data_IF_753236267605
#
_entry.id   IF_753236267605
#
_cell.length_a   1.000
_cell.length_b   1.000
_cell.length_c   1.000
_cell.angle_alpha   90.00
_cell.angle_beta   90.00
_cell.angle_gamma   90.00
#
_symmetry.space_group_name_H-M   'P 1'
#
loop_
_entity.id
_entity.type
_entity.pdbx_description
1 polymer ?
#
# COMPACT_ATOMS: atom_id res chain seq x y z
N UNK A 1 86.54 -9.75 -33.83
CA UNK A 1 85.25 -9.71 -32.78
C UNK A 1 85.42 -8.55 -32.09
N UNK A 2 83.97 -8.43 -32.38
CA UNK A 2 83.49 -7.20 -31.38
C UNK A 2 81.83 -7.27 -31.82
N UNK A 3 81.19 -7.50 -31.23
CA UNK A 3 79.73 -7.55 -30.79
C UNK A 3 78.84 -6.48 -30.86
N UNK A 4 78.19 -6.12 -31.78
CA UNK A 4 77.22 -4.55 -31.47
C UNK A 4 75.93 -5.88 -31.10
N UNK A 5 75.27 -4.94 -29.95
CA UNK A 5 74.21 -5.19 -29.40
C UNK A 5 72.58 -4.61 -30.25
N UNK A 6 72.29 -5.71 -30.31
CA UNK A 6 71.12 -5.34 -30.90
C UNK A 6 70.07 -5.00 -29.42
N UNK A 7 69.38 -3.68 -29.23
CA UNK A 7 68.87 -3.21 -27.82
C UNK A 7 67.91 -3.32 -28.29
N UNK A 8 66.70 -4.52 -28.47
CA UNK A 8 65.32 -4.43 -28.26
C UNK A 8 64.94 -3.93 -26.94
N UNK A 9 64.20 -2.95 -27.67
CA UNK A 9 63.16 -2.46 -26.86
C UNK A 9 61.75 -3.45 -26.33
N UNK A 10 61.44 -3.79 -25.54
CA UNK A 10 60.26 -4.59 -24.97
C UNK A 10 58.99 -3.02 -24.71
N UNK A 11 58.04 -3.49 -25.43
CA UNK A 11 56.87 -2.35 -24.90
C UNK A 11 55.55 -3.54 -24.19
N UNK A 12 56.08 -2.47 -23.16
CA UNK A 12 55.12 -3.07 -21.96
C UNK A 12 53.93 -3.00 -22.20
N UNK A 13 52.90 -4.39 -21.49
CA UNK A 13 51.42 -4.39 -22.01
C UNK A 13 50.89 -3.46 -21.16
N UNK A 14 50.15 -2.26 -22.30
CA UNK A 14 49.08 -1.81 -21.46
C UNK A 14 48.09 -2.30 -21.04
N UNK A 15 48.11 -2.50 -19.44
CA UNK A 15 46.85 -2.98 -18.70
C UNK A 15 45.91 -2.11 -18.88
N UNK A 16 44.58 -3.00 -19.99
CA UNK A 16 43.31 -2.84 -20.22
C UNK A 16 42.98 -2.31 -18.58
N UNK A 17 42.03 -1.25 -18.68
CA UNK A 17 41.36 -1.18 -17.65
C UNK A 17 40.13 -1.78 -17.74
N UNK A 18 39.76 -2.74 -16.32
CA UNK A 18 38.60 -3.68 -16.17
C UNK A 18 37.27 -2.40 -16.36
N UNK A 19 36.63 -3.04 -17.27
CA UNK A 19 35.06 -2.26 -17.70
C UNK A 19 34.13 -2.94 -16.65
N UNK A 20 34.10 -2.02 -15.63
CA UNK A 20 32.60 -2.31 -14.82
C UNK A 20 31.59 -2.75 -15.31
N UNK A 21 30.35 -3.50 -15.04
CA UNK A 21 29.59 -4.35 -16.04
C UNK A 21 28.63 -3.10 -15.64
N UNK A 22 28.50 -2.57 -16.56
CA UNK A 22 27.25 -1.18 -17.10
C UNK A 22 25.72 -1.83 -16.75
N UNK A 23 25.21 -1.71 -15.84
CA UNK A 23 23.92 -2.32 -15.87
C UNK A 23 23.09 -1.72 -17.28
N UNK A 24 22.21 -2.51 -18.20
CA UNK A 24 21.94 -1.80 -19.08
C UNK A 24 20.75 -0.72 -18.83
N UNK A 25 20.63 0.52 -19.40
CA UNK A 25 19.44 1.40 -18.80
C UNK A 25 18.32 0.60 -18.65
N UNK A 26 17.54 -0.21 -19.59
CA UNK A 26 16.67 -1.23 -19.35
C UNK A 26 16.60 -1.81 -18.23
N UNK A 27 17.51 -2.37 -17.38
CA UNK A 27 17.24 -3.06 -16.25
C UNK A 27 17.41 -2.17 -15.22
N UNK A 28 18.43 -0.90 -15.20
CA UNK A 28 18.14 0.17 -13.98
C UNK A 28 16.47 0.37 -14.37
N UNK A 29 16.06 1.04 -15.35
CA UNK A 29 14.64 1.52 -15.25
C UNK A 29 13.65 1.08 -14.85
N UNK A 30 13.86 -0.85 -15.31
CA UNK A 30 12.75 -1.70 -14.67
C UNK A 30 13.31 -2.10 -13.30
N UNK A 31 13.99 -1.80 -12.52
CA UNK A 31 14.58 -1.26 -10.87
C UNK A 31 13.99 -0.57 -10.36
N UNK A 32 13.96 0.50 -11.29
CA UNK A 32 13.31 1.88 -10.72
C UNK A 32 11.87 1.84 -10.27
N UNK A 33 11.35 1.29 -11.25
CA UNK A 33 9.70 1.01 -11.43
C UNK A 33 8.99 0.21 -10.97
N UNK A 34 9.65 -0.81 -10.56
CA UNK A 34 9.80 -1.97 -9.27
C UNK A 34 10.05 -1.52 -8.08
N UNK A 35 10.72 -0.63 -7.68
CA UNK A 35 11.29 -0.36 -6.40
C UNK A 35 9.84 0.93 -5.94
N UNK A 36 9.28 2.18 -6.84
CA UNK A 36 8.33 2.99 -6.79
C UNK A 36 6.45 1.62 -6.50
N UNK A 37 6.96 0.94 -7.17
CA UNK A 37 5.53 -0.33 -7.15
C UNK A 37 6.07 -0.48 -5.99
N UNK A 38 6.45 -1.60 -5.62
CA UNK A 38 6.81 -1.98 -3.85
C UNK A 38 6.48 -0.66 -3.07
N UNK A 39 7.33 0.50 -2.93
CA UNK A 39 6.80 1.26 -1.81
C UNK A 39 5.31 2.12 -1.84
N UNK A 40 4.58 2.12 -3.14
CA UNK A 40 3.85 2.45 -3.59
C UNK A 40 2.95 1.64 -2.91
N UNK A 41 2.83 -0.20 -3.29
CA UNK A 41 1.63 -1.31 -2.68
C UNK A 41 1.97 -1.34 -0.76
N UNK A 42 3.35 -1.17 -0.66
CA UNK A 42 3.53 -0.61 1.42
C UNK A 42 2.78 0.43 1.90
N UNK A 43 2.73 1.29 0.53
CA UNK A 43 1.74 2.52 1.53
C UNK A 43 0.79 2.35 1.30
N UNK A 44 0.26 1.54 0.09
CA UNK A 44 -1.31 1.62 -0.05
C UNK A 44 -1.75 0.31 1.37
N UNK A 45 -0.77 -0.61 1.59
CA UNK A 45 -1.50 -1.50 2.67
C UNK A 45 -0.86 -1.01 3.71
N UNK A 46 -0.20 0.56 4.32
CA UNK A 46 -0.20 0.61 5.49
C UNK A 46 -1.23 1.39 5.84
N UNK A 47 -1.66 2.47 4.91
CA UNK A 47 -3.24 3.07 4.56
C UNK A 47 -4.41 2.48 4.94
N UNK A 48 -4.54 0.96 4.18
CA UNK A 48 -5.54 0.09 4.39
C UNK A 48 -5.48 -0.13 5.51
N UNK A 49 -4.70 -0.10 6.66
CA UNK A 49 -4.33 -0.86 8.12
C UNK A 49 -4.94 0.09 9.03
N UNK A 50 -4.46 1.02 8.90
CA UNK A 50 -4.91 2.43 9.45
C UNK A 50 -6.26 2.56 8.97
N UNK A 51 -7.09 2.73 8.08
CA UNK A 51 -8.70 2.33 8.02
C UNK A 51 -8.83 1.69 9.15
N UNK A 52 -9.12 0.36 8.80
CA UNK A 52 -9.38 -0.62 9.80
C UNK A 52 -9.31 -0.60 11.13
N UNK A 53 -8.12 -0.13 11.50
CA UNK A 53 -8.37 0.23 12.72
C UNK A 53 -8.87 1.17 13.71
N UNK A 54 -8.80 2.30 12.76
CA UNK A 54 -9.47 3.62 12.66
C UNK A 54 -11.07 3.64 12.69
N UNK A 55 -11.83 2.52 11.77
CA UNK A 55 -13.42 1.89 12.08
C UNK A 55 -13.39 0.68 13.26
N UNK A 56 -12.64 0.17 13.69
CA UNK A 56 -12.98 -0.63 14.51
C UNK A 56 -12.87 0.25 15.90
N UNK A 57 -12.04 1.46 15.85
CA UNK A 57 -11.87 2.41 17.29
C UNK A 57 -13.59 2.80 17.16
N UNK A 58 -14.17 3.19 15.82
CA UNK A 58 -15.80 3.91 15.80
C UNK A 58 -16.39 3.04 16.36
N UNK A 59 -16.81 1.61 15.45
CA UNK A 59 -17.41 0.21 16.03
C UNK A 59 -17.42 -0.08 17.59
N UNK A 60 -16.35 0.60 18.22
CA UNK A 60 -16.38 -0.05 19.46
C UNK A 60 -16.77 1.42 20.17
N UNK A 61 -16.50 2.50 20.00
CA UNK A 61 -17.25 4.05 20.65
C UNK A 61 -18.75 3.55 20.65
N UNK A 62 -19.31 3.22 19.60
CA UNK A 62 -20.78 3.19 19.17
C UNK A 62 -21.14 1.79 20.11
N UNK A 63 -20.77 1.16 20.22
CA UNK A 63 -20.68 -0.50 21.62
C UNK A 63 -20.94 0.95 22.80
N UNK A 64 -20.27 1.21 23.05
CA UNK A 64 -19.76 1.76 24.60
C UNK A 64 -21.32 2.73 24.07
N UNK A 65 -21.66 3.65 23.46
CA UNK A 65 -22.35 4.42 23.86
C UNK A 65 -23.60 3.90 24.26
N UNK A 66 -23.99 2.83 23.47
CA UNK A 66 -25.21 1.61 23.17
C UNK A 66 -24.96 1.13 24.81
N UNK A 67 -23.58 0.73 25.43
CA UNK A 67 -24.26 -0.21 26.49
C UNK A 67 -24.16 1.05 27.83
N UNK A 68 -23.51 1.88 27.80
CA UNK A 68 -23.95 2.82 28.64
C UNK A 68 -25.21 3.86 28.78
N UNK A 69 -26.36 3.84 27.41
CA UNK A 69 -27.68 3.67 27.52
C UNK A 69 -28.36 3.31 27.85
N UNK A 70 -27.83 1.35 27.91
CA UNK A 70 -28.55 0.08 28.11
C UNK A 70 -28.14 0.42 29.96
N UNK A 71 -27.27 0.89 30.54
CA UNK A 71 -27.04 0.84 31.58
C UNK A 71 -27.64 2.12 32.62
N UNK A 72 -28.09 2.81 31.92
CA UNK A 72 -28.44 3.84 32.34
C UNK A 72 -30.23 3.70 32.75
N UNK A 73 -30.91 2.49 31.41
CA UNK A 73 -32.12 1.95 31.29
C UNK A 73 -31.80 1.14 32.41
N UNK A 74 -31.09 -0.13 33.02
CA UNK A 74 -30.99 -0.96 34.07
C UNK A 74 -31.12 -0.02 35.29
N UNK A 75 -30.60 1.37 35.65
CA UNK A 75 -30.37 1.79 36.37
C UNK A 75 -31.66 2.42 37.11
N UNK A 76 -32.26 3.08 36.09
CA UNK A 76 -34.14 3.30 36.30
C UNK A 76 -34.93 2.49 36.50
N UNK A 77 -34.81 1.43 35.88
CA UNK A 77 -35.53 0.14 36.23
C UNK A 77 -35.15 -0.41 37.76
N UNK A 78 -34.07 -0.18 37.63
CA UNK A 78 -33.81 -0.77 39.73
C UNK A 78 -34.43 0.43 40.70
N UNK A 79 -34.19 1.28 40.40
CA UNK A 79 -34.82 2.35 40.95
C UNK A 79 -36.27 2.50 40.86
N UNK A 80 -37.20 2.44 39.83
CA UNK A 80 -38.33 2.15 40.00
C UNK A 80 -38.83 1.05 40.76
N UNK A 81 -37.89 -0.09 40.69
CA UNK A 81 -38.64 -1.44 41.30
C UNK A 81 -38.24 -0.94 43.07
N UNK A 82 -36.85 -0.58 43.25
CA UNK A 82 -36.81 -0.02 44.66
C UNK A 82 -37.77 0.89 45.49
N UNK A 83 -37.97 2.37 44.37
CA UNK A 83 -38.84 2.93 44.77
C UNK A 83 -40.18 2.76 45.17
N UNK A 84 -41.34 1.37 44.03
CA UNK A 84 -41.76 0.77 44.03
C UNK A 84 -42.40 -0.43 45.27
N UNK A 85 -41.23 -0.87 46.00
CA UNK A 85 -40.76 -1.46 46.72
C UNK A 85 -41.17 -0.51 48.19
N UNK A 86 -40.37 0.44 48.35
CA UNK A 86 -40.43 1.13 49.56
C UNK A 86 -41.94 2.05 49.70
N UNK A 87 -42.80 2.09 48.32
CA UNK A 87 -43.86 2.74 48.38
C UNK A 87 -45.09 1.77 48.54
N UNK A 88 -44.89 0.09 48.89
CA UNK A 88 -45.80 -1.02 49.03
C UNK A 88 -46.71 -1.51 47.70
N UNK A 89 -46.23 -1.05 46.06
CA UNK A 89 -46.51 -1.73 45.16
C UNK A 89 -46.47 -2.73 45.00
N UNK A 90 -47.39 -3.28 44.45
CA UNK A 90 -47.58 -4.44 43.70
C UNK A 90 -46.82 -4.27 42.87
N UNK A 91 -46.17 -5.71 42.11
CA UNK A 91 -45.58 -6.33 40.98
C UNK A 91 -45.46 -5.22 39.83
N UNK A 92 -47.01 -5.92 39.55
CA UNK A 92 -47.70 -5.29 38.19
C UNK A 92 -48.16 -3.76 39.10
N UNK A 93 -48.25 -3.15 39.52
CA UNK A 93 -48.07 -1.38 39.79
C UNK A 93 -46.59 -1.22 39.43
N UNK A 94 -45.60 -1.57 39.92
CA UNK A 94 -44.00 -1.15 39.94
C UNK A 94 -44.04 -1.35 37.99
N UNK A 95 -43.90 -2.26 37.53
CA UNK A 95 -44.47 -3.00 35.74
C UNK A 95 -44.82 -1.97 35.17
N UNK A 96 -46.11 -0.97 35.35
CA UNK A 96 -46.67 0.09 34.73
C UNK A 96 -45.73 1.71 35.17
N UNK A 97 -44.85 1.72 36.17
CA UNK A 97 -44.56 3.30 36.19
C UNK A 97 -43.28 2.97 34.98
N UNK A 98 -42.55 2.81 34.42
CA UNK A 98 -41.47 2.46 33.65
C UNK A 98 -41.62 1.99 32.14
N UNK A 99 -41.26 2.89 31.45
CA UNK A 99 -41.46 2.44 29.88
C UNK A 99 -40.57 1.04 29.54
N UNK A 100 -40.96 0.11 28.76
CA UNK A 100 -40.32 -0.84 28.49
C UNK A 100 -40.15 -1.77 29.16
N UNK A 101 -40.46 -1.69 30.87
CA UNK A 101 -40.50 -2.93 31.70
C UNK A 101 -41.79 -3.99 31.90
N UNK A 102 -41.87 -4.77 31.11
CA UNK A 102 -42.77 -5.89 30.58
C UNK A 102 -43.80 -6.18 31.60
N UNK A 103 -42.73 -7.01 32.60
CA UNK A 103 -43.38 -7.68 34.08
C UNK A 103 -42.28 -7.76 35.28
N UNK A 104 -43.28 -7.10 36.33
CA UNK A 104 -42.33 -7.27 37.67
C UNK A 104 -43.04 -8.45 38.59
N UNK A 105 -42.00 -9.65 39.08
CA UNK A 105 -42.15 -10.78 39.51
C UNK A 105 -41.68 -11.02 41.10
N UNK A 106 -41.81 -12.09 41.44
CA UNK A 106 -41.11 -12.60 42.85
C UNK A 106 -39.77 -13.41 42.12
N UNK A 107 -38.57 -13.57 42.83
CA UNK A 107 -38.06 -14.33 42.56
C UNK A 107 -38.91 -16.26 42.67
N UNK A 108 -39.52 -16.57 44.09
CA UNK A 108 -39.82 -17.14 44.21
C UNK A 108 -41.04 -18.05 43.06
N UNK A 109 -41.53 -17.01 42.55
CA UNK A 109 -43.22 -16.99 41.41
C UNK A 109 -42.18 -17.38 40.36
N UNK A 110 -41.30 -16.87 39.94
CA UNK A 110 -40.54 -17.07 38.77
C UNK A 110 -39.51 -18.74 38.97
N UNK A 111 -39.07 -19.31 39.99
CA UNK A 111 -38.47 -20.28 40.29
C UNK A 111 -39.52 -21.78 40.60
N UNK A 112 -41.16 -21.33 40.50
CA UNK A 112 -41.56 -21.99 40.84
C UNK A 112 -42.66 -22.56 39.31
N UNK A 113 -42.40 -21.55 38.60
CA UNK A 113 -42.69 -21.49 37.03
C UNK A 113 -42.24 -22.83 36.06
N UNK A 114 -43.22 -23.10 35.23
CA UNK A 114 -42.62 -24.73 34.75
C UNK A 114 -41.39 -24.54 33.85
N UNK A 115 -40.68 -25.55 34.07
CA UNK A 115 -39.33 -25.71 33.22
C UNK A 115 -39.66 -25.51 31.53
N UNK A 116 -38.47 -25.04 30.97
CA UNK A 116 -38.13 -23.91 29.65
C UNK A 116 -39.16 -22.64 29.53
N UNK A 117 -39.81 -22.52 30.52
CA UNK A 117 -40.47 -21.13 30.61
C UNK A 117 -39.61 -20.03 30.99
N UNK A 118 -40.32 -19.10 29.74
CA UNK A 118 -39.49 -17.60 29.85
C UNK A 118 -39.18 -17.08 31.36
N UNK A 119 -40.55 -17.05 32.25
CA UNK A 119 -40.48 -16.93 33.51
C UNK A 119 -39.75 -17.85 34.27
N UNK A 120 -39.20 -19.04 33.99
CA UNK A 120 -37.97 -20.01 35.12
C UNK A 120 -37.29 -19.68 34.28
N UNK A 121 -37.01 -19.28 33.01
CA UNK A 121 -35.57 -18.86 32.47
C UNK A 121 -35.51 -17.63 33.33
N UNK A 122 -35.89 -16.55 33.31
CA UNK A 122 -35.85 -15.06 33.84
C UNK A 122 -35.10 -15.87 35.71
N UNK A 123 -36.05 -16.57 35.70
CA UNK A 123 -35.77 -16.84 37.63
C UNK A 123 -34.59 -17.72 38.18
N UNK A 124 -33.97 -18.50 36.89
CA UNK A 124 -32.90 -18.90 36.82
C UNK A 124 -31.60 -18.00 37.00
N UNK A 125 -32.02 -17.05 35.83
CA UNK A 125 -31.16 -16.21 35.24
C UNK A 125 -30.76 -15.26 36.68
N UNK A 126 -32.07 -15.15 37.26
CA UNK A 126 -31.92 -13.56 38.20
C UNK A 126 -31.46 -14.33 39.07
N UNK A 127 -31.43 -15.59 40.02
CA UNK A 127 -31.06 -15.98 41.07
C UNK A 127 -29.04 -16.71 41.01
N UNK A 128 -28.70 -16.59 39.94
CA UNK A 128 -27.35 -16.19 39.10
C UNK A 128 -26.89 -14.80 39.15
N UNK A 129 -27.93 -14.00 39.14
CA UNK A 129 -27.06 -12.37 39.46
C UNK A 129 -27.10 -11.78 41.05
N UNK A 130 -27.72 -12.65 41.73
CA UNK A 130 -28.06 -12.55 43.03
C UNK A 130 -26.87 -13.15 43.72
N UNK A 131 -26.88 -14.30 43.67
CA UNK A 131 -25.85 -15.11 43.76
C UNK A 131 -23.93 -14.00 43.99
N UNK A 132 -23.74 -13.54 42.61
CA UNK A 132 -23.05 -13.31 41.90
C UNK A 132 -22.75 -11.26 41.98
N UNK A 133 -23.45 -10.64 43.02
CA UNK A 133 -24.10 -9.10 43.18
C UNK A 133 -24.24 -8.57 42.19
N UNK A 134 -24.59 -9.26 41.29
CA UNK A 134 -24.68 -8.33 39.76
C UNK A 134 -26.69 -7.97 39.45
N UNK A 135 -26.79 -6.97 38.74
CA UNK A 135 -28.11 -6.26 39.08
C UNK A 135 -28.92 -6.47 37.53
N UNK A 136 -28.15 -6.80 36.71
CA UNK A 136 -28.69 -7.32 35.39
C UNK A 136 -27.60 -8.52 34.28
N UNK A 137 -28.72 -9.37 33.50
CA UNK A 137 -27.93 -10.44 32.53
C UNK A 137 -28.92 -10.62 31.41
N UNK A 138 -28.56 -11.32 30.92
CA UNK A 138 -29.58 -11.90 29.88
C UNK A 138 -29.60 -13.18 29.65
N UNK A 139 -31.32 -13.99 29.49
CA UNK A 139 -31.51 -14.77 29.24
C UNK A 139 -31.30 -15.55 28.49
N UNK A 140 -31.62 -16.92 28.56
CA UNK A 140 -31.55 -17.34 27.05
C UNK A 140 -32.57 -17.47 25.84
N UNK A 141 -33.63 -16.72 26.09
CA UNK A 141 -34.79 -16.27 25.40
C UNK A 141 -34.27 -14.83 24.87
N UNK A 142 -33.24 -13.90 25.46
CA UNK A 142 -33.09 -12.84 25.31
C UNK A 142 -33.65 -11.65 25.82
N UNK A 143 -33.78 -12.34 26.39
CA UNK A 143 -34.71 -11.19 27.73
C UNK A 143 -33.36 -10.50 28.56
N UNK A 144 -33.81 -9.06 28.71
CA UNK A 144 -33.27 -8.78 30.23
C UNK A 144 -33.33 -8.78 31.75
N UNK A 145 -33.14 -9.09 32.13
CA UNK A 145 -33.28 -9.83 33.58
C UNK A 145 -32.87 -8.80 34.86
N UNK A 146 -33.19 -8.18 35.44
CA UNK A 146 -32.95 -6.80 36.35
C UNK A 146 -33.42 -7.59 37.99
N UNK A 147 -32.73 -7.82 38.41
CA UNK A 147 -32.79 -8.04 39.89
C UNK A 147 -32.74 -7.55 40.73
N UNK A 148 -33.31 -7.28 42.27
CA UNK A 148 -33.81 -6.55 42.54
C UNK A 148 -33.89 -7.34 43.97
N UNK A 149 -33.05 -7.22 45.16
CA UNK A 149 -33.07 -7.82 46.34
C UNK A 149 -33.28 -6.73 47.46
N UNK A 150 -33.92 -6.78 48.42
CA UNK A 150 -34.72 -5.64 49.14
C UNK A 150 -34.43 -6.23 50.59
N UNK A 151 -33.99 -5.93 51.74
CA UNK A 151 -33.71 -6.25 53.10
C UNK A 151 -34.82 -7.03 53.74
N UNK A 152 -36.14 -7.14 53.17
CA UNK A 152 -37.02 -7.79 54.24
C UNK A 152 -38.01 -7.98 52.11
N UNK A 153 -39.31 -9.13 52.65
CA UNK A 153 -40.14 -8.95 51.58
C UNK A 153 -39.63 -9.75 49.59
N UNK A 154 -38.57 -10.01 50.14
CA UNK A 154 -38.31 -11.58 48.99
C UNK A 154 -37.85 -10.30 48.00
N UNK A 155 -36.61 -11.52 46.93
CA UNK A 155 -36.53 -10.35 45.45
C UNK A 155 -37.11 -10.10 44.50
N UNK A 156 -37.40 -9.29 43.32
CA UNK A 156 -37.95 -9.20 42.41
C UNK A 156 -36.99 -8.90 41.56
N UNK A 157 -37.65 -9.52 40.29
CA UNK A 157 -36.98 -9.48 38.94
C UNK A 157 -37.66 -8.51 38.07
N UNK A 158 -37.42 -7.73 37.55
CA UNK A 158 -37.81 -6.94 35.99
C UNK A 158 -37.45 -7.91 35.34
N UNK A 159 -38.35 -7.79 34.08
CA UNK A 159 -38.02 -8.39 32.96
C UNK A 159 -38.13 -7.71 31.44
N UNK A 160 -37.45 -7.66 30.95
CA UNK A 160 -37.28 -6.70 29.70
C UNK A 160 -37.05 -7.42 28.71
N UNK A 161 -37.84 -7.44 27.01
CA UNK A 161 -37.26 -7.85 25.78
C UNK A 161 -36.37 -7.13 25.40
N UNK A 162 -35.04 -7.50 24.96
CA UNK A 162 -33.82 -6.82 24.63
C UNK A 162 -34.08 -5.92 23.28
N UNK A 163 -34.94 -6.25 22.74
CA UNK A 163 -35.70 -5.99 21.08
C UNK A 163 -35.94 -4.07 21.46
N UNK A 164 -36.76 -4.40 22.69
CA UNK A 164 -36.95 -2.77 22.83
C UNK A 164 -36.34 -2.25 22.97
N UNK A 165 -35.22 -2.55 23.89
CA UNK A 165 -34.32 -1.34 24.64
C UNK A 165 -32.74 -1.00 23.35
N UNK A 166 -32.59 -1.82 22.57
CA UNK A 166 -31.53 -1.87 20.67
C UNK A 166 -32.39 -0.82 20.80
N UNK A 167 -31.29 -0.18 19.73
CA UNK A 167 -31.87 0.59 18.67
C UNK A 167 -32.27 0.38 17.85
N UNK A 168 -32.79 0.89 16.12
CA UNK A 168 -32.95 0.04 15.20
C UNK A 168 -31.74 0.29 14.52
N UNK A 169 -31.26 -0.82 14.14
CA UNK A 169 -30.15 -1.26 13.36
C UNK A 169 -30.18 -0.39 11.99
N UNK A 170 -29.39 0.58 11.38
CA UNK A 170 -29.70 1.46 10.41
C UNK A 170 -28.17 0.80 9.39
N UNK A 171 -28.65 0.88 8.05
CA UNK A 171 -27.62 0.01 7.06
C UNK A 171 -26.71 -1.53 6.86
N UNK A 172 -25.80 -1.65 7.53
CA UNK A 172 -25.37 -2.76 6.81
C UNK A 172 -24.58 -3.19 8.73
N UNK A 173 -25.29 -2.85 9.46
CA UNK A 173 -24.82 -2.91 11.36
C UNK A 173 -25.72 -3.71 11.53
N UNK A 174 -25.86 -4.71 12.56
CA UNK A 174 -26.38 -5.36 13.39
C UNK A 174 -25.69 -5.25 15.14
N UNK A 175 -26.54 -4.98 15.52
CA UNK A 175 -26.73 -4.81 17.10
C UNK A 175 -27.63 -6.60 18.17
N UNK A 176 -26.48 -6.95 18.99
CA UNK A 176 -26.94 -8.08 19.76
C UNK A 176 -26.78 -7.88 21.53
N UNK A 177 -26.89 -8.08 21.84
CA UNK A 177 -26.73 -8.27 23.31
C UNK A 177 -25.77 -9.58 23.70
N UNK A 178 -24.97 -9.87 24.49
CA UNK A 178 -24.20 -10.98 24.61
C UNK A 178 -23.94 -11.25 25.99
N UNK A 179 -23.97 -13.04 25.94
CA UNK A 179 -23.82 -13.17 27.45
C UNK A 179 -22.66 -12.83 27.49
N UNK A 180 -21.80 -12.48 29.20
CA UNK A 180 -20.85 -12.36 29.10
C UNK A 180 -19.93 -10.76 29.17
N UNK A 181 -18.85 -10.41 29.98
CA UNK A 181 -17.89 -9.10 29.67
C UNK A 181 -17.07 -9.53 28.83
N UNK A 182 -17.68 -9.05 27.14
CA UNK A 182 -17.22 -8.95 25.98
C UNK A 182 -16.51 -7.77 25.89
N UNK A 183 -15.25 -7.19 25.74
CA UNK A 183 -14.61 -5.99 25.61
C UNK A 183 -13.55 -5.66 24.16
N UNK A 184 -13.83 -5.19 23.54
CA UNK A 184 -12.81 -4.19 22.32
C UNK A 184 -13.34 -4.80 21.11
N UNK A 185 -12.70 -4.34 19.80
CA UNK A 185 -12.89 -4.45 18.62
C UNK A 185 -12.30 -5.55 17.94
N UNK A 186 -12.68 -6.30 16.87
CA UNK A 186 -12.04 -7.23 16.33
C UNK A 186 -12.80 -7.60 14.92
N UNK A 187 -11.13 -7.61 13.87
CA UNK A 187 -11.76 -7.73 12.40
C UNK A 187 -12.12 -9.42 12.90
N UNK A 188 -13.66 -10.04 12.02
CA UNK A 188 -13.59 -10.74 11.77
C UNK A 188 -13.56 -11.77 10.44
N UNK A 189 -13.15 -12.95 10.23
CA UNK A 189 -12.67 -13.55 9.39
C UNK A 189 -13.84 -13.16 7.81
N UNK A 190 -14.95 -13.26 8.26
CA UNK A 190 -15.74 -12.47 7.04
C UNK A 190 -16.20 -11.25 6.61
N UNK A 191 -15.24 -10.42 7.04
CA UNK A 191 -15.09 -9.14 6.75
C UNK A 191 -16.28 -8.01 7.38
N UNK A 192 -16.78 -8.70 7.83
CA UNK A 192 -16.99 -7.84 9.01
C UNK A 192 -16.24 -7.24 10.64
N UNK A 193 -16.21 -6.28 11.67
CA UNK A 193 -15.95 -5.47 12.64
C UNK A 193 -16.93 -6.07 13.65
N UNK A 194 -16.53 -6.56 14.36
CA UNK A 194 -17.33 -6.81 15.60
C UNK A 194 -16.53 -5.91 16.50
N UNK A 195 -17.28 -5.42 17.50
CA UNK A 195 -16.96 -4.65 18.90
C UNK A 195 -17.68 -5.01 19.46
N UNK A 196 -17.42 -5.28 21.01
CA UNK A 196 -18.27 -5.53 22.13
C UNK A 196 -18.21 -4.45 22.94
N UNK A 197 -18.70 -4.11 24.38
CA UNK A 197 -18.68 -3.15 25.28
C UNK A 197 -19.32 -4.02 26.26
N UNK A 198 -18.90 -3.94 27.41
CA UNK A 198 -19.63 -4.35 28.82
C UNK A 198 -20.89 -3.71 29.13
N UNK A 199 -21.99 -3.67 29.62
CA UNK A 199 -22.86 -3.11 30.47
C UNK A 199 -22.59 -3.15 31.82
N UNK A 200 -22.49 -1.60 32.13
CA UNK A 200 -22.28 -1.41 33.51
C UNK A 200 -23.05 -2.17 34.32
N UNK A 201 -22.82 -2.95 35.50
CA UNK A 201 -23.52 -3.33 36.32
C UNK A 201 -24.49 -4.45 35.92
N UNK A 202 -24.63 -5.17 34.53
CA UNK A 202 -24.63 -6.34 34.28
C UNK A 202 -23.79 -6.86 34.08
N UNK A 203 -24.18 -8.36 33.71
CA UNK A 203 -23.64 -9.57 33.21
C UNK A 203 -23.90 -9.89 31.61
N UNK A 204 -23.50 -8.55 30.67
CA UNK A 204 -23.67 -8.53 29.73
C UNK A 204 -23.27 -8.04 28.54
N UNK A 205 -22.68 -7.90 27.34
CA UNK A 205 -22.17 -7.26 26.48
C UNK A 205 -22.75 -6.67 25.64
N UNK A 206 -22.70 -5.44 24.54
CA UNK A 206 -23.42 -4.72 23.49
C UNK A 206 -22.49 -5.17 22.33
N UNK A 207 -22.81 -5.89 21.77
CA UNK A 207 -22.20 -6.34 20.40
C UNK A 207 -22.66 -5.62 19.16
N UNK A 208 -21.57 -4.87 18.36
CA UNK A 208 -22.04 -4.07 17.76
C UNK A 208 -21.57 -4.90 16.10
N UNK A 209 -21.56 -5.42 14.95
CA UNK A 209 -20.75 -5.88 14.27
C UNK A 209 -21.49 -5.40 12.76
N UNK A 210 -20.38 -4.44 11.55
CA UNK A 210 -20.76 -3.94 10.81
C UNK A 210 -20.14 -5.00 9.54
N UNK A 211 -20.58 -4.84 8.86
CA UNK A 211 -20.33 -5.21 7.25
C UNK A 211 -19.25 -4.25 6.75
N UNK A 212 -17.87 -4.81 6.24
CA UNK A 212 -16.77 -3.64 5.71
C UNK A 212 -16.25 -4.35 4.48
N UNK A 213 -17.81 -4.53 3.10
CA UNK A 213 -16.70 -4.66 2.01
C UNK A 213 -15.47 -4.39 1.80
N UNK A 214 -14.66 -5.14 0.92
CA UNK A 214 -13.35 -4.85 0.57
C UNK A 214 -13.43 -4.17 -0.73
N UNK A 215 -14.22 -3.86 -1.22
CA UNK A 215 -14.17 -2.20 -2.08
C UNK A 215 -15.17 -1.51 -2.51
N UNK A 216 -15.12 -0.41 -0.95
CA UNK A 216 -15.58 0.54 -1.24
C UNK A 216 -14.78 1.58 -2.06
N UNK A 217 -16.09 2.86 -2.70
CA UNK A 217 -15.63 4.14 -3.26
C UNK A 217 -14.64 4.95 -3.10
N UNK A 218 -13.98 4.45 -1.52
CA UNK A 218 -12.95 5.34 -1.15
C UNK A 218 -11.68 4.06 -1.14
N UNK A 219 -11.93 3.25 -1.56
CA UNK A 219 -10.61 1.83 -1.24
C UNK A 219 -10.42 2.31 -3.26
N UNK A 220 -11.01 2.16 -3.90
CA UNK A 220 -11.17 2.66 -5.41
C UNK A 220 -10.56 4.23 -5.70
N UNK A 221 -10.86 4.93 -4.77
CA UNK A 221 -9.71 6.00 -5.43
C UNK A 221 -9.12 6.35 -5.08
N UNK A 222 -8.56 5.55 -3.63
CA UNK A 222 -6.79 5.56 -3.19
C UNK A 222 -6.19 4.65 -4.07
N UNK A 223 -6.80 3.35 -5.18
CA UNK A 223 -6.32 2.79 -6.00
C UNK A 223 -5.97 3.35 -7.31
N UNK A 224 -6.77 4.31 -7.60
CA UNK A 224 -6.62 4.77 -8.09
C UNK A 224 -5.38 5.66 -8.50
N UNK A 225 -5.20 6.52 -7.37
CA UNK A 225 -4.53 7.73 -6.93
C UNK A 225 -2.93 6.80 -7.04
N UNK A 226 -3.37 5.76 -6.50
CA UNK A 226 -2.03 5.08 -6.47
C UNK A 226 -1.37 4.64 -7.58
N UNK A 227 -2.41 4.23 -9.06
CA UNK A 227 -2.16 3.48 -10.36
C UNK A 227 -1.75 4.59 -10.72
N UNK A 228 -2.19 6.21 -10.41
CA UNK A 228 -1.88 7.39 -11.45
C UNK A 228 -0.14 7.93 -10.76
N UNK A 229 -0.13 7.79 -9.54
CA UNK A 229 1.19 8.10 -9.30
C UNK A 229 2.10 6.88 -10.01
N UNK A 230 1.82 5.56 -10.37
CA UNK A 230 2.79 4.47 -10.85
C UNK A 230 2.74 4.78 -12.50
N UNK A 231 1.31 5.44 -13.33
CA UNK A 231 1.70 5.36 -14.89
C UNK A 231 2.36 6.50 -15.20
N UNK A 232 2.70 7.51 -14.26
CA UNK A 232 2.93 8.73 -14.57
C UNK A 232 4.56 8.84 -15.28
N UNK A 233 5.60 8.22 -14.17
CA UNK A 233 6.44 8.29 -14.08
C UNK A 233 6.93 7.18 -15.40
N UNK A 234 6.60 5.86 -15.26
CA UNK A 234 6.66 4.68 -16.00
C UNK A 234 6.76 5.10 -17.13
N UNK A 235 5.12 6.26 -18.16
CA UNK A 235 4.77 6.40 -18.99
C UNK A 235 6.30 7.60 -19.54
N UNK A 236 6.60 8.54 -18.88
CA UNK A 236 7.34 9.36 -18.85
C UNK A 236 8.70 8.94 -19.33
N UNK A 237 9.02 7.72 -18.54
CA UNK A 237 10.61 6.95 -18.80
C UNK A 237 10.34 6.05 -20.00
N UNK A 238 9.12 5.77 -20.24
CA UNK A 238 9.22 4.99 -21.69
C UNK A 238 9.28 5.67 -22.99
N UNK A 239 8.48 6.94 -22.82
CA UNK A 239 8.64 7.88 -23.74
C UNK A 239 9.83 8.22 -24.19
N UNK A 240 10.99 8.64 -22.97
CA UNK A 240 12.52 8.86 -23.06
C UNK A 240 13.30 8.03 -23.64
N UNK A 241 12.60 6.66 -23.49
CA UNK A 241 13.79 5.42 -23.87
C UNK A 241 13.29 5.14 -25.62
N UNK A 242 12.38 5.09 -25.68
CA UNK A 242 11.84 5.37 -26.97
C UNK A 242 12.98 6.75 -27.89
N UNK A 243 12.44 7.45 -27.59
CA UNK A 243 13.39 8.83 -28.03
C UNK A 243 15.04 8.55 -28.15
N UNK A 244 15.34 8.10 -26.82
CA UNK A 244 16.49 7.82 -26.92
C UNK A 244 17.43 6.73 -27.67
N UNK A 245 16.28 5.66 -27.91
CA UNK A 245 16.60 4.49 -28.86
C UNK A 245 16.68 4.77 -30.58
N UNK A 246 15.49 6.10 -30.68
CA UNK A 246 15.74 6.31 -31.58
C UNK A 246 16.88 7.74 -32.20
N UNK A 247 17.22 8.36 -31.26
CA UNK A 247 18.88 9.32 -31.59
C UNK A 247 19.76 8.08 -32.21
N UNK A 248 19.35 6.87 -31.25
CA UNK A 248 20.57 5.81 -31.09
C UNK A 248 21.12 5.47 -32.74
N UNK A 249 19.56 4.70 -33.03
CA UNK A 249 19.59 4.10 -34.65
C UNK A 249 19.82 5.10 -35.47
N UNK A 250 19.03 6.34 -35.54
CA UNK A 250 19.73 7.55 -36.10
C UNK A 250 21.18 7.88 -36.02
N UNK A 251 21.52 8.20 -35.43
CA UNK A 251 23.71 8.28 -35.84
C UNK A 251 24.48 6.99 -36.04
N UNK A 252 23.83 5.70 -35.52
CA UNK A 252 24.53 4.88 -36.17
C UNK A 252 24.45 4.37 -37.87
N UNK A 253 23.27 4.99 -38.07
CA UNK A 253 23.13 5.32 -39.72
C UNK A 253 23.77 6.06 -40.14
N UNK A 254 24.25 6.98 -39.84
CA UNK A 254 25.06 8.63 -40.17
C UNK A 254 26.69 8.30 -40.55
N UNK A 255 26.38 7.01 -39.30
CA UNK A 255 28.18 6.90 -39.22
C UNK A 255 28.01 5.26 -40.54
N UNK A 256 27.39 4.98 -40.47
CA UNK A 256 27.38 4.03 -41.12
C UNK A 256 27.00 4.45 -43.09
N UNK A 257 26.65 5.47 -42.93
CA UNK A 257 26.64 6.07 -44.59
C UNK A 257 27.68 7.05 -44.63
N UNK A 258 28.70 7.59 -43.51
CA UNK A 258 29.17 8.35 -43.56
C UNK A 258 30.29 7.15 -44.08
N UNK A 259 30.79 6.19 -43.79
CA UNK A 259 31.45 5.03 -43.97
C UNK A 259 31.49 4.56 -45.53
N UNK A 260 29.88 4.34 -45.80
CA UNK A 260 30.22 3.52 -47.13
C UNK A 260 30.42 4.88 -48.23
N UNK A 261 29.97 6.17 -48.21
CA UNK A 261 30.37 6.89 -48.92
C UNK A 261 31.89 7.13 -48.91
N UNK A 262 32.92 6.80 -47.83
CA UNK A 262 33.75 7.57 -48.09
C UNK A 262 34.80 5.73 -48.47
N UNK A 263 33.93 4.59 -48.66
CA UNK A 263 34.41 3.78 -49.00
C UNK A 263 34.12 3.45 -50.93
N UNK A 264 32.94 4.38 -51.41
CA UNK A 264 32.53 4.18 -52.71
C UNK A 264 33.71 5.20 -53.12
N UNK A 265 34.08 6.45 -52.86
CA UNK A 265 34.55 7.77 -53.03
C UNK A 265 36.28 6.90 -52.94
N UNK A 266 36.66 6.12 -52.59
CA UNK A 266 38.06 5.91 -52.68
C UNK A 266 38.21 4.58 -53.80
N UNK A 267 37.51 4.11 -54.10
CA UNK A 267 37.32 3.18 -54.95
C UNK A 267 37.25 3.92 -56.20
N UNK A 268 36.39 4.89 -56.79
CA UNK A 268 36.08 5.27 -57.74
C UNK A 268 37.07 6.37 -58.53
N UNK A 269 38.18 6.71 -57.06
CA UNK A 269 39.34 7.14 -57.16
C UNK A 269 40.49 6.77 -57.78
N UNK A 270 40.33 5.33 -56.99
CA UNK A 270 41.19 4.09 -57.58
C UNK A 270 40.84 3.58 -59.11
N UNK A 271 39.93 3.58 -59.29
CA UNK A 271 39.64 2.97 -61.13
C UNK A 271 39.70 4.42 -61.69
N UNK A 272 39.64 5.53 -61.63
CA UNK A 272 40.07 6.84 -62.50
C UNK A 272 41.52 7.13 -62.40
N UNK A 273 42.17 6.55 -61.56
CA UNK A 273 43.95 6.63 -61.44
C UNK A 273 43.72 8.65 -60.93
N UNK A 274 42.75 8.95 -60.13
CA UNK A 274 42.91 10.44 -59.58
C UNK A 274 43.82 10.33 -58.64
N UNK A 275 44.97 11.23 -58.21
CA UNK A 275 45.31 10.88 -57.27
C UNK A 275 44.55 11.87 -56.06
N UNK A 276 44.44 11.14 -54.82
CA UNK A 276 43.71 11.87 -53.70
C UNK A 276 44.63 12.32 -52.51
N UNK A 277 44.49 12.51 -51.44
CA UNK A 277 45.44 13.53 -50.64
C UNK A 277 43.83 14.04 -49.29
N UNK A 278 44.30 13.65 -48.02
CA UNK A 278 43.74 13.82 -46.81
C UNK A 278 44.10 14.14 -46.37
N UNK A 279 44.09 15.36 -45.12
CA UNK A 279 44.22 16.14 -44.21
C UNK A 279 43.99 16.09 -42.64
N UNK A 280 45.05 15.10 -41.42
CA UNK A 280 44.62 15.01 -40.47
C UNK A 280 45.28 16.50 -39.33
N UNK A 281 43.70 17.02 -39.61
CA UNK A 281 43.82 18.73 -38.43
C UNK A 281 44.29 18.20 -37.52
N UNK A 282 44.16 17.31 -36.22
CA UNK A 282 45.04 16.85 -35.23
C UNK A 282 46.22 16.51 -34.87
N UNK A 283 46.66 15.77 -36.10
CA UNK A 283 48.06 15.62 -36.20
C UNK A 283 49.00 16.14 -37.39
N UNK A 284 48.15 17.16 -37.84
CA UNK A 284 49.10 17.83 -38.48
C UNK A 284 49.60 16.84 -40.00
N UNK A 285 49.13 15.80 -39.99
CA UNK A 285 49.79 15.14 -40.99
C UNK A 285 48.81 14.81 -42.53
N UNK A 286 49.56 15.07 -43.67
CA UNK A 286 48.54 14.75 -45.15
C UNK A 286 48.66 12.87 -45.12
N UNK A 287 47.70 12.62 -45.70
CA UNK A 287 47.87 11.23 -46.09
C UNK A 287 47.94 11.13 -47.79
N UNK A 288 48.71 10.42 -49.21
CA UNK A 288 48.37 10.83 -50.24
C UNK A 288 48.45 9.43 -50.53
N UNK A 289 47.08 9.11 -51.21
CA UNK A 289 47.11 7.86 -52.03
C UNK A 289 48.43 7.65 -52.92
N UNK A 290 48.48 6.20 -53.24
CA UNK A 290 49.26 5.77 -54.30
C UNK A 290 49.03 6.60 -55.87
N UNK A 291 48.61 6.67 -56.58
CA UNK A 291 48.46 7.73 -57.50
C UNK A 291 49.12 8.76 -57.09
N UNK A 292 48.96 9.25 -56.53
CA UNK A 292 49.06 10.86 -55.85
C UNK A 292 50.26 10.99 -55.36
N UNK A 293 51.60 9.89 -54.73
CA UNK A 293 52.43 9.43 -54.67
C UNK A 293 53.00 9.41 -55.64
N UNK A 294 53.00 8.74 -56.85
CA UNK A 294 53.58 8.63 -57.92
C UNK A 294 53.48 9.99 -58.86
N UNK A 295 52.61 10.88 -58.92
CA UNK A 295 52.89 12.06 -59.04
C UNK A 295 53.82 13.11 -58.61
N UNK A 296 53.80 12.82 -57.50
CA UNK A 296 55.72 13.55 -56.57
C UNK A 296 56.78 12.95 -56.70
N UNK A 297 56.40 11.48 -57.17
CA UNK A 297 57.64 11.06 -57.31
C UNK A 297 58.05 10.04 -56.58
N UNK A 298 57.23 9.60 -55.39
CA UNK A 298 57.41 8.72 -54.83
C UNK A 298 56.07 7.54 -54.78
N UNK A 299 57.01 6.20 -54.23
CA UNK A 299 56.58 4.92 -54.49
C UNK A 299 55.35 4.89 -53.41
N UNK A 300 54.38 4.42 -53.98
CA UNK A 300 53.44 3.76 -52.79
C UNK A 300 52.58 4.90 -52.48
N UNK A 301 51.75 4.47 -51.13
CA UNK A 301 50.80 5.90 -50.33
C UNK A 301 51.76 6.07 -49.44
N UNK A 302 51.75 7.68 -49.54
CA UNK A 302 52.90 8.27 -48.55
C UNK A 302 51.83 9.15 -47.73
N UNK A 303 53.02 9.58 -46.34
CA UNK A 303 52.05 10.11 -45.36
C UNK A 303 54.02 11.00 -44.96
N UNK A 304 53.12 12.77 -45.05
CA UNK A 304 54.17 13.30 -44.87
C UNK A 304 52.86 14.82 -44.13
N UNK A 305 54.54 15.42 -43.08
CA UNK A 305 54.40 16.59 -42.45
C UNK A 305 53.55 17.66 -43.28
N UNK A 306 53.24 18.77 -42.66
CA UNK A 306 53.22 20.26 -43.45
C UNK A 306 54.70 20.70 -43.94
N UNK A 307 55.85 20.27 -42.82
CA UNK A 307 57.21 21.07 -43.56
C UNK A 307 57.50 19.76 -44.42
N UNK A 308 57.45 18.54 -44.61
CA UNK A 308 57.82 17.56 -45.45
C UNK A 308 57.04 17.82 -47.12
N UNK A 309 56.23 18.53 -47.40
CA UNK A 309 55.27 18.69 -48.06
C UNK A 309 55.76 19.85 -49.32
N UNK A 310 56.30 21.04 -48.32
CA UNK A 310 57.34 22.26 -49.00
C UNK A 310 58.46 21.81 -49.83
N UNK A 311 59.05 20.49 -49.36
CA UNK A 311 59.94 19.85 -50.41
C UNK A 311 59.43 19.72 -51.86
N UNK A 312 58.30 19.38 -52.18
CA UNK A 312 57.65 19.20 -53.60
C UNK A 312 57.01 20.31 -53.41
N UNK A 313 57.04 21.46 -53.41
CA UNK A 313 56.67 22.47 -53.75
C UNK A 313 58.29 23.73 -54.02
N UNK A 314 57.44 24.29 -55.10
CA UNK A 314 58.64 24.64 -55.73
C UNK A 314 58.94 26.76 -55.00
N UNK A 315 60.30 26.86 -54.97
CA UNK A 315 60.60 28.03 -53.57
C UNK A 315 59.60 29.30 -54.44
N UNK A 316 59.24 29.62 -55.34
CA UNK A 316 58.51 31.05 -55.52
C UNK A 316 56.90 30.86 -54.92
N UNK A 317 56.70 29.65 -54.79
CA UNK A 317 55.45 29.31 -54.33
C UNK A 317 54.89 28.71 -53.00
N UNK A 318 56.08 28.71 -52.38
CA UNK A 318 56.54 28.10 -50.44
C UNK A 318 55.55 29.45 -49.77
N UNK A 319 55.66 30.58 -50.00
CA UNK A 319 54.97 32.18 -48.83
C UNK A 319 53.63 31.78 -49.07
N UNK A 320 53.24 30.98 -50.52
CA UNK A 320 51.51 31.25 -50.40
C UNK A 320 50.93 29.71 -49.64
N UNK A 321 51.85 28.94 -49.25
CA UNK A 321 51.05 27.58 -48.66
C UNK A 321 51.73 27.64 -47.05
N UNK A 322 51.97 28.45 -46.23
CA UNK A 322 52.31 29.05 -44.86
C UNK A 322 51.09 29.64 -44.03
#
# INVERSE_FOLDING_TARGET
MARQQTRSGKAKPVRRASSRPSLSLTKALGLIILIEGVALGLKAYDDRARDLTAQQVQTHREALAISENIGGKIYAVEQAMRLGYQAGWSPAQTARVQSGLDTVVTLTDALTANAGSRLRDAGETGSALLASSRTAGLTSTGDIVIAFAPESGGSRLGIVPSESWLPVAQGARQISLQPSKLNGAKFGSSQHIAACSPVARGDMAVCVETAYPFMTRATLTGLAIYALLLLGPALAILGLFRLLEQRRTESEAYEGEATRAGRILKTVLQQAKAGFWSWNFKTHRFTFSEEAGQLLGEPGEIELSAKEILRFVHEDHRDMME
#
